data_IF_210877375237
#
_entry.id   IF_210877375237
#
_cell.length_a   1.000
_cell.length_b   1.000
_cell.length_c   1.000
_cell.angle_alpha   90.00
_cell.angle_beta   90.00
_cell.angle_gamma   90.00
#
_symmetry.space_group_name_H-M   'P 1'
#
loop_
_entity.id
_entity.type
_entity.pdbx_description
1 polymer ?
#
# COMPACT_ATOMS: atom_id res chain seq x y z
N UNK A 1 -31.72 -29.75 33.71
CA UNK A 1 -30.77 -29.09 34.15
C UNK A 1 -30.12 -27.54 33.15
N UNK A 2 -30.26 -26.43 33.66
CA UNK A 2 -30.15 -25.52 32.43
C UNK A 2 -29.22 -25.00 32.52
N UNK A 3 -28.34 -25.19 31.64
CA UNK A 3 -27.04 -24.81 31.05
C UNK A 3 -26.92 -23.19 30.72
N UNK A 4 -26.72 -22.28 31.83
CA UNK A 4 -26.52 -21.19 31.70
C UNK A 4 -25.11 -21.09 30.98
N UNK A 5 -25.42 -19.68 29.86
CA UNK A 5 -24.52 -19.72 28.64
C UNK A 5 -23.78 -18.30 29.85
N UNK A 6 -22.55 -18.24 30.11
CA UNK A 6 -22.29 -16.93 30.77
C UNK A 6 -21.60 -16.32 29.32
N UNK A 7 -21.69 -14.96 28.78
CA UNK A 7 -21.32 -14.17 27.86
C UNK A 7 -19.77 -13.91 28.37
N UNK A 8 -19.14 -14.93 26.95
CA UNK A 8 -17.65 -14.81 27.08
C UNK A 8 -17.08 -13.20 27.12
N UNK A 9 -16.34 -13.37 28.44
CA UNK A 9 -15.48 -11.55 28.62
C UNK A 9 -14.52 -11.13 27.72
N UNK A 10 -14.72 -10.60 26.17
CA UNK A 10 -14.07 -10.51 25.10
C UNK A 10 -13.00 -9.29 25.97
N UNK A 11 -11.78 -9.86 26.49
CA UNK A 11 -10.86 -9.42 26.78
C UNK A 11 -10.06 -8.17 26.23
N UNK A 12 -10.10 -6.69 26.77
CA UNK A 12 -9.35 -5.89 25.60
C UNK A 12 -8.46 -5.97 24.62
N UNK A 13 -7.52 -7.30 24.99
CA UNK A 13 -6.57 -7.75 24.69
C UNK A 13 -6.72 -8.71 22.90
N UNK A 14 -7.85 -8.44 22.50
CA UNK A 14 -8.78 -9.50 21.68
C UNK A 14 -9.36 -8.49 19.97
N UNK A 15 -9.11 -7.15 20.54
CA UNK A 15 -9.15 -6.18 19.43
C UNK A 15 -8.00 -5.76 18.65
N UNK A 16 -8.26 -6.34 17.08
CA UNK A 16 -7.18 -5.94 16.27
C UNK A 16 -6.80 -4.50 16.41
N UNK A 17 -5.00 -4.48 16.53
CA UNK A 17 -4.49 -3.23 16.46
C UNK A 17 -4.92 -1.90 15.34
N UNK A 18 -5.64 -1.17 15.41
CA UNK A 18 -6.16 -0.12 14.93
C UNK A 18 -4.90 0.10 13.48
N UNK A 19 -5.26 -0.06 12.02
CA UNK A 19 -4.08 0.17 10.96
C UNK A 19 -5.30 1.24 10.02
N UNK A 20 -4.31 1.80 9.41
CA UNK A 20 -4.68 2.63 7.82
C UNK A 20 -4.16 1.71 6.85
N UNK A 21 -5.26 1.56 5.75
CA UNK A 21 -4.48 1.41 4.20
C UNK A 21 -4.04 2.47 3.35
N UNK A 22 -3.07 2.27 2.89
CA UNK A 22 -3.10 2.36 1.79
C UNK A 22 -3.62 1.68 0.38
N UNK A 23 -4.30 1.72 -0.54
CA UNK A 23 -4.35 0.84 -1.68
C UNK A 23 -3.99 2.08 -2.43
N UNK A 24 -3.60 1.13 -3.88
CA UNK A 24 -3.79 1.37 -5.28
C UNK A 24 -3.22 0.97 -6.40
N UNK A 25 -3.34 1.56 -7.13
CA UNK A 25 -3.21 0.88 -8.85
C UNK A 25 -1.99 1.23 -9.63
N UNK A 26 -1.36 0.70 -9.61
CA UNK A 26 0.05 1.23 -10.57
C UNK A 26 -0.47 0.97 -12.20
N UNK A 27 -0.12 2.31 -13.00
CA UNK A 27 -0.43 2.32 -14.32
C UNK A 27 0.90 2.76 -15.21
N UNK A 28 1.12 2.16 -16.87
CA UNK A 28 1.69 2.57 -17.27
C UNK A 28 1.97 3.36 -18.32
N UNK A 29 2.70 3.98 -18.98
CA UNK A 29 2.85 5.32 -19.43
C UNK A 29 1.41 5.19 -20.44
N UNK A 30 0.57 4.50 -20.99
CA UNK A 30 -0.24 4.16 -21.98
C UNK A 30 -1.42 4.19 -20.86
N UNK A 31 -1.43 4.53 -19.26
CA UNK A 31 -3.29 4.61 -19.12
C UNK A 31 -3.49 2.84 -18.60
N UNK A 32 -2.78 1.69 -18.73
CA UNK A 32 -3.27 0.70 -18.30
C UNK A 32 -2.58 -0.06 -17.22
N UNK A 33 -3.21 -1.16 -16.63
CA UNK A 33 -2.54 -1.30 -14.67
C UNK A 33 -1.37 -2.19 -15.38
N UNK A 34 -0.61 -1.71 -14.38
CA UNK A 34 0.61 -2.87 -14.41
C UNK A 34 1.40 -3.91 -13.40
N UNK A 35 0.82 -4.95 -13.89
CA UNK A 35 1.66 -6.62 -12.83
C UNK A 35 2.80 -6.15 -12.40
N UNK A 36 3.22 -6.99 -11.06
CA UNK A 36 4.17 -7.37 -10.77
C UNK A 36 5.37 -6.22 -10.58
N UNK A 37 4.87 -4.74 -10.15
CA UNK A 37 5.72 -3.83 -10.18
C UNK A 37 5.82 -3.34 -8.49
N UNK A 38 7.58 -3.64 -8.20
CA UNK A 38 7.63 -3.33 -6.49
C UNK A 38 7.28 -2.00 -6.17
N UNK A 39 6.42 -2.03 -5.03
CA UNK A 39 6.13 -0.78 -4.63
C UNK A 39 7.30 -0.18 -3.38
N UNK A 40 7.70 0.78 -3.18
CA UNK A 40 8.26 1.52 -2.00
C UNK A 40 7.53 2.55 -0.92
N UNK A 41 7.14 2.21 0.01
CA UNK A 41 6.82 2.89 0.99
C UNK A 41 7.52 3.30 2.11
N UNK A 42 7.41 4.98 2.38
CA UNK A 42 7.85 5.55 3.48
C UNK A 42 7.17 6.29 4.01
N UNK A 43 7.68 6.17 5.30
CA UNK A 43 6.86 8.16 5.77
C UNK A 43 8.12 8.89 5.42
N UNK A 44 7.37 10.18 5.16
CA UNK A 44 7.86 11.75 4.67
C UNK A 44 8.89 12.16 5.41
N UNK A 45 9.06 11.54 6.90
CA UNK A 45 9.98 11.89 7.57
C UNK A 45 11.01 10.79 7.68
N UNK A 46 11.39 9.60 7.31
CA UNK A 46 12.37 8.92 6.61
C UNK A 46 13.01 8.79 5.54
N UNK A 47 14.17 8.64 5.66
CA UNK A 47 15.12 8.29 4.01
C UNK A 47 14.99 6.52 3.80
N UNK A 48 14.46 5.98 4.52
CA UNK A 48 14.13 4.83 3.77
C UNK A 48 13.04 4.02 4.00
N UNK A 49 12.80 3.21 3.02
CA UNK A 49 11.81 2.62 2.50
C UNK A 49 11.34 1.48 3.97
N UNK A 50 10.38 1.73 4.43
CA UNK A 50 10.39 0.72 5.59
C UNK A 50 8.96 -0.65 5.13
N UNK A 51 8.05 -0.23 3.88
CA UNK A 51 7.51 -1.11 3.44
C UNK A 51 7.89 -1.59 2.21
N UNK A 52 7.44 -2.36 1.94
CA UNK A 52 7.48 -2.86 0.15
C UNK A 52 6.65 -3.87 -0.31
N UNK A 53 5.77 -4.08 -1.46
CA UNK A 53 4.66 -4.54 -1.71
C UNK A 53 5.23 -4.48 -3.56
N UNK A 54 3.94 -5.57 -4.00
CA UNK A 54 3.94 -5.61 -5.65
C UNK A 54 2.70 -5.25 -5.85
N UNK A 55 2.45 -4.68 -6.73
CA UNK A 55 1.29 -4.64 -7.64
C UNK A 55 0.61 -6.26 -8.16
N UNK A 56 -0.82 -6.64 -7.56
CA UNK A 56 -1.22 -7.84 -8.61
C UNK A 56 -1.83 -7.70 -9.68
N UNK A 57 -2.57 -9.10 -10.68
CA UNK A 57 -2.96 -9.14 -11.49
C UNK A 57 -4.05 -7.82 -11.99
N UNK A 58 -4.64 -7.24 -11.18
CA UNK A 58 -5.21 -5.93 -11.55
C UNK A 58 -4.20 -4.98 -11.39
N UNK A 59 -3.09 -4.95 -11.30
CA UNK A 59 -2.00 -3.67 -11.14
C UNK A 59 -2.35 -2.90 -9.49
N UNK A 60 -3.26 -3.72 -8.47
CA UNK A 60 -3.68 -3.28 -7.07
C UNK A 60 -2.73 -3.76 -6.59
N UNK A 61 -2.65 -2.86 -5.69
CA UNK A 61 -2.10 -3.05 -4.46
C UNK A 61 -2.69 -2.68 -2.78
N UNK A 62 -2.20 -3.17 -1.72
CA UNK A 62 -2.38 -2.82 -0.44
C UNK A 62 -1.57 -3.03 0.43
N UNK A 63 -1.10 -1.83 1.51
CA UNK A 63 -0.19 -1.96 2.37
C UNK A 63 -0.70 -1.15 3.96
N UNK A 64 -0.80 -1.90 5.02
CA UNK A 64 -1.03 -1.65 6.14
C UNK A 64 0.04 -0.72 6.69
N UNK A 65 -0.15 0.95 7.06
CA UNK A 65 0.17 0.77 8.21
C UNK A 65 -0.07 1.86 9.31
N UNK A 66 1.05 2.53 10.28
CA UNK A 66 0.03 2.91 11.59
C UNK A 66 -0.64 4.32 11.32
N UNK A 67 -1.94 4.47 12.22
CA UNK A 67 -2.61 5.34 12.18
C UNK A 67 -2.26 6.54 12.87
N UNK A 68 -2.65 7.17 12.34
CA UNK A 68 -2.70 8.96 13.16
C UNK A 68 -1.68 9.30 11.98
N UNK A 69 -1.88 11.08 12.46
CA UNK A 69 -1.38 12.17 11.44
C UNK A 69 -0.11 11.70 11.08
N UNK A 70 0.32 11.25 9.59
CA UNK A 70 1.20 11.13 9.20
C UNK A 70 1.58 11.04 7.49
N UNK A 71 2.78 11.61 7.06
CA UNK A 71 2.30 11.81 5.66
C UNK A 71 3.44 10.35 4.76
N UNK A 72 2.73 9.50 3.98
CA UNK A 72 3.38 8.16 3.46
C UNK A 72 4.39 9.03 2.31
N UNK A 73 5.30 8.27 1.32
CA UNK A 73 5.91 8.65 0.22
C UNK A 73 5.55 7.14 -0.74
N UNK A 74 4.95 7.30 -1.02
CA UNK A 74 5.03 5.93 -2.44
C UNK A 74 5.63 6.05 -3.93
N UNK A 75 6.40 5.04 -4.09
CA UNK A 75 7.53 4.96 -5.16
C UNK A 75 7.60 4.00 -6.17
N UNK A 76 7.30 3.88 -7.50
CA UNK A 76 8.31 2.62 -8.19
C UNK A 76 8.80 2.50 -8.11
N UNK A 77 9.49 1.08 -7.41
CA UNK A 77 10.38 1.03 -8.11
C UNK A 77 10.99 -0.45 -9.08
N UNK A 78 11.69 -0.17 -10.38
CA UNK A 78 11.58 -1.46 -11.45
C UNK A 78 12.72 -1.99 -11.47
N UNK A 79 13.54 -2.15 -10.25
CA UNK A 79 14.59 -3.21 -9.79
C UNK A 79 14.32 -4.58 -10.29
N UNK A 80 15.10 -5.32 -11.64
CA UNK A 80 14.37 -6.29 -11.75
C UNK A 80 13.57 -6.53 -12.78
N UNK A 81 12.39 -5.57 -12.72
CA UNK A 81 10.99 -5.82 -13.87
C UNK A 81 11.37 -5.87 -14.99
N UNK A 82 10.72 -6.92 -15.34
CA UNK A 82 10.96 -7.29 -16.73
C UNK A 82 9.59 -6.49 -17.69
N UNK A 83 10.66 -5.38 -18.51
CA UNK A 83 9.14 -4.63 -19.38
C UNK A 83 9.57 -5.03 -20.22
N UNK A 84 8.26 -4.67 -21.58
CA UNK A 84 8.44 -5.61 -22.43
C UNK A 84 9.12 -5.09 -23.74
N UNK A 85 9.37 -5.47 -24.81
CA UNK A 85 10.67 -5.79 -25.66
C UNK A 85 10.16 -4.54 -25.99
N UNK A 86 11.52 -3.32 -26.41
CA UNK A 86 11.36 -2.11 -27.07
C UNK A 86 10.40 -1.28 -25.87
N UNK A 87 10.13 -1.19 -24.76
CA UNK A 87 9.65 -0.24 -24.03
C UNK A 87 10.26 -0.47 -22.84
N UNK A 88 10.69 0.71 -22.62
CA UNK A 88 11.81 0.61 -21.07
C UNK A 88 10.74 1.39 -20.10
N UNK A 89 10.20 1.09 -19.06
CA UNK A 89 9.53 1.51 -17.83
C UNK A 89 10.52 2.44 -17.00
N UNK A 90 10.28 3.67 -16.74
CA UNK A 90 11.07 3.94 -15.61
C UNK A 90 9.96 4.59 -14.41
N UNK A 91 10.53 4.52 -13.22
CA UNK A 91 9.71 5.60 -12.03
C UNK A 91 9.02 7.11 -12.72
N UNK A 92 7.86 6.77 -12.50
CA UNK A 92 7.32 7.93 -12.42
C UNK A 92 7.52 9.05 -10.81
N UNK A 93 6.83 9.92 -10.81
CA UNK A 93 6.50 10.85 -9.71
C UNK A 93 6.21 9.97 -8.28
N UNK A 94 7.08 10.18 -7.17
CA UNK A 94 6.82 9.68 -5.70
C UNK A 94 5.36 10.91 -5.05
N UNK A 95 4.57 9.87 -4.89
CA UNK A 95 3.40 10.35 -4.58
C UNK A 95 3.37 10.42 -3.02
N UNK A 96 2.79 11.41 -2.54
CA UNK A 96 2.50 11.59 -1.03
C UNK A 96 1.28 10.95 -0.34
N UNK A 97 0.90 10.54 0.52
CA UNK A 97 -0.59 10.52 0.85
C UNK A 97 -0.42 10.35 2.07
N UNK A 98 -2.16 11.03 2.35
CA UNK A 98 -1.89 11.55 3.93
C UNK A 98 -2.85 10.78 4.39
N UNK A 99 -2.18 9.87 5.67
CA UNK A 99 -3.00 9.58 7.27
C UNK A 99 -3.64 10.04 8.41
N UNK A 100 -4.46 10.20 8.34
CA UNK A 100 -5.09 11.02 9.98
C UNK A 100 -5.19 9.70 10.73
N UNK A 101 -6.15 8.95 10.10
CA UNK A 101 -6.94 7.66 11.33
C UNK A 101 -6.91 6.68 11.28
N UNK A 102 -7.78 5.73 11.28
CA UNK A 102 -8.01 4.50 10.97
C UNK A 102 -8.62 4.15 9.23
N UNK A 103 -8.25 4.78 7.98
CA UNK A 103 -9.17 4.89 7.17
C UNK A 103 -8.05 4.30 5.92
N UNK A 104 -8.99 4.19 4.53
CA UNK A 104 -8.10 3.62 3.58
C UNK A 104 -8.36 4.92 2.62
N UNK A 105 -6.66 5.35 2.24
CA UNK A 105 -6.54 6.16 1.27
C UNK A 105 -6.15 5.82 0.03
N UNK A 106 -6.72 5.76 -0.76
CA UNK A 106 -6.94 5.64 -2.39
C UNK A 106 -5.72 6.55 -3.50
N UNK A 107 -5.30 5.42 -4.37
CA UNK A 107 -4.03 6.34 -4.81
C UNK A 107 -3.76 5.82 -6.45
N UNK A 108 -3.30 6.56 -7.34
CA UNK A 108 -2.70 6.09 -8.24
C UNK A 108 -1.61 6.10 -8.34
N UNK A 109 -0.69 5.11 -9.05
CA UNK A 109 0.93 5.41 -9.09
C UNK A 109 1.85 5.03 -10.22
N UNK A 110 2.11 6.41 -11.05
CA UNK A 110 2.27 6.47 -12.58
C UNK A 110 3.67 6.40 -13.06
N UNK A 111 3.96 5.11 -13.96
CA UNK A 111 5.22 4.60 -14.96
C UNK A 111 5.28 5.93 -15.84
N UNK A 112 6.46 6.34 -16.37
CA UNK A 112 6.96 6.85 -17.60
C UNK A 112 7.72 5.64 -18.58
N UNK A 113 7.84 6.54 -19.58
CA UNK A 113 9.21 6.22 -20.47
C UNK A 113 10.43 6.08 -20.14
#
# INVERSE_FOLDING_TARGET
>A
MVASLTPRHVSAADKPKPYALIFGTVFGPDGHSVYGVKVRIRRADQKKAHWETYSDHAGEFAQRVPVGKADYVVAADLGGFKSPPGKHLKPGTEVTVHIQNDERADMSLHLIW
#
